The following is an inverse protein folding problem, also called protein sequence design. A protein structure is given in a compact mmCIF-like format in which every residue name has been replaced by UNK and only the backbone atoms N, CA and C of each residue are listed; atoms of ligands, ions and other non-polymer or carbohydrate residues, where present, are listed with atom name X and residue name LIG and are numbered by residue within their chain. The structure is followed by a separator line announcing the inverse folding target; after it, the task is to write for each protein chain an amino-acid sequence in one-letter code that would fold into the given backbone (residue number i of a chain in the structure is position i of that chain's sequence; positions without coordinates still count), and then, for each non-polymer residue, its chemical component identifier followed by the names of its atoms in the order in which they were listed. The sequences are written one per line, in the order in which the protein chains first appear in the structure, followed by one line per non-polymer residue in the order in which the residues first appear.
data_IF_702022581309
#
_entry.id   IF_702022581309
#
_cell.length_a   1.000
_cell.length_b   1.000
_cell.length_c   1.000
_cell.angle_alpha   90.00
_cell.angle_beta   90.00
_cell.angle_gamma   90.00
#
_symmetry.space_group_name_H-M   'P 1'
#
loop_
_entity.id
_entity.type
_entity.pdbx_description
1 polymer ?
#
# COMPACT_ATOMS: atom_id res chain seq x y z
N UNK A 1 -4.01 -9.06 9.76
CA UNK A 1 -4.24 -9.60 9.07
C UNK A 1 -5.12 -8.77 8.09
N UNK A 2 -5.95 -7.37 8.65
CA UNK A 2 -6.81 -6.71 8.21
C UNK A 2 -6.18 -5.61 6.99
N UNK A 3 -4.42 -4.87 7.36
CA UNK A 3 -3.95 -4.24 6.21
C UNK A 3 -3.76 -4.89 5.21
N UNK A 4 -3.62 -6.33 4.84
CA UNK A 4 -3.21 -7.29 3.83
C UNK A 4 -4.75 -7.17 2.94
N UNK A 5 -5.81 -6.81 3.66
CA UNK A 5 -7.02 -6.61 3.21
C UNK A 5 -7.03 -5.74 2.18
N UNK A 6 -6.71 -4.44 3.54
CA UNK A 6 -6.80 -2.79 2.61
C UNK A 6 -5.95 -2.75 1.53
N UNK A 7 -4.86 -3.14 2.13
CA UNK A 7 -3.96 -3.18 0.66
C UNK A 7 -4.30 -3.78 -0.47
N UNK A 8 -5.31 -4.87 -0.79
CA UNK A 8 -5.79 -5.12 -1.51
C UNK A 8 -7.31 -4.41 -2.29
N UNK A 9 -8.00 -4.05 -1.27
CA UNK A 9 -8.84 -2.57 -1.65
C UNK A 9 -8.20 -1.17 -2.23
N UNK A 10 -7.33 -0.87 -1.81
CA UNK A 10 -6.84 0.29 -2.34
C UNK A 10 -6.33 0.16 -3.39
N UNK A 11 -5.27 -0.75 -3.35
CA UNK A 11 -4.62 -0.97 -5.01
C UNK A 11 -5.37 -1.47 -6.45
N UNK A 12 -6.91 -1.98 -6.05
CA UNK A 12 -7.83 -2.30 -7.11
C UNK A 12 -8.76 -1.07 -7.34
N UNK A 13 -8.99 -0.35 -6.45
CA UNK A 13 -10.07 0.38 -6.36
C UNK A 13 -9.82 1.76 -6.58
N UNK A 14 -9.18 2.52 -5.07
CA UNK A 14 -8.74 3.71 -5.03
C UNK A 14 -7.38 3.85 -5.84
N UNK A 15 -6.74 3.14 -5.79
CA UNK A 15 -4.60 3.51 -6.22
C UNK A 15 -5.33 3.72 -7.77
N UNK A 16 -5.41 2.73 -7.91
CA UNK A 16 -5.35 2.33 -9.65
C UNK A 16 -6.34 3.00 -10.35
N UNK A 17 -7.49 3.48 -10.15
CA UNK A 17 -8.92 4.15 -10.51
C UNK A 17 -8.38 5.47 -10.52
N UNK A 18 -7.75 5.99 -9.74
CA UNK A 18 -6.70 7.87 -9.19
C UNK A 18 -5.84 7.66 -10.48
N UNK A 19 -4.64 6.83 -9.60
CA UNK A 19 -3.45 7.13 -9.81
C UNK A 19 -3.36 7.07 -11.51
N UNK A 20 -3.31 5.96 -11.56
CA UNK A 20 -3.19 4.59 -12.96
C UNK A 20 -4.15 5.35 -14.09
N UNK A 21 -5.63 5.07 -13.91
CA UNK A 21 -6.83 5.09 -15.05
C UNK A 21 -6.91 6.68 -15.33
N UNK A 22 -6.86 7.52 -14.31
CA UNK A 22 -7.13 9.03 -14.64
C UNK A 22 -6.27 9.65 -14.43
N UNK A 23 -4.79 9.63 -13.60
CA UNK A 23 -4.04 9.75 -13.67
C UNK A 23 -2.58 9.39 -14.91
N UNK A 24 -2.84 8.15 -15.25
CA UNK A 24 -1.99 8.20 -16.47
C UNK A 24 -0.34 7.58 -15.81
N UNK A 25 -0.32 7.26 -14.42
CA UNK A 25 0.59 6.34 -13.77
C UNK A 25 0.79 4.99 -14.78
N UNK A 26 1.89 4.69 -14.65
CA UNK A 26 2.23 3.09 -15.15
C UNK A 26 1.61 2.06 -14.23
N UNK A 27 2.10 2.61 -13.42
CA UNK A 27 1.58 1.40 -12.01
C UNK A 27 1.69 2.35 -10.59
N UNK A 28 0.92 1.74 -9.48
CA UNK A 28 0.81 2.37 -9.26
C UNK A 28 0.56 1.26 -7.57
N UNK A 29 1.22 1.20 -6.54
CA UNK A 29 0.91 -0.33 -5.10
C UNK A 29 0.91 0.86 -4.10
N UNK A 30 0.71 -0.15 -2.60
CA UNK A 30 0.90 0.41 -1.95
C UNK A 30 1.17 -0.95 -0.66
N UNK A 31 1.85 -1.07 0.36
CA UNK A 31 2.65 -2.13 1.20
C UNK A 31 2.32 -1.95 2.69
N UNK A 32 2.40 -2.84 3.55
CA UNK A 32 1.95 -2.56 4.90
C UNK A 32 2.83 -3.87 5.29
N UNK A 33 3.79 -3.34 5.84
CA UNK A 33 5.01 -4.44 6.49
C UNK A 33 4.44 -4.83 8.44
N UNK A 34 4.85 -6.12 8.60
CA UNK A 34 4.32 -6.53 9.90
C UNK A 34 5.48 -5.72 10.43
N UNK A 35 6.23 -5.22 10.00
CA UNK A 35 7.13 -4.49 11.27
C UNK A 35 6.95 -2.84 11.15
N UNK A 36 5.41 -2.48 10.28
CA UNK A 36 5.41 -1.05 10.82
C UNK A 36 5.52 -0.71 9.71
N UNK A 37 6.58 -0.88 8.63
CA UNK A 37 7.19 -0.36 7.31
C UNK A 37 5.63 0.11 6.88
N UNK A 38 5.82 1.24 6.15
CA UNK A 38 4.26 1.34 5.21
C UNK A 38 4.64 2.11 3.48
N UNK A 39 4.25 1.81 3.01
CA UNK A 39 4.34 2.70 1.85
C UNK A 39 3.20 2.58 0.91
N UNK A 40 3.57 3.83 -0.15
CA UNK A 40 2.23 4.60 -1.46
C UNK A 40 3.43 4.47 -2.29
N UNK A 41 3.67 4.21 -3.29
CA UNK A 41 4.36 4.47 -4.77
C UNK A 41 3.59 3.97 -6.18
N UNK A 42 3.75 5.30 -6.68
CA UNK A 42 3.48 4.75 -8.15
C UNK A 42 4.86 4.97 -8.86
N UNK A 43 4.85 4.45 -10.34
CA UNK A 43 5.77 4.38 -11.20
C UNK A 43 5.56 4.76 -12.44
N UNK A 44 6.47 5.54 -13.23
CA UNK A 44 6.30 6.17 -14.62
C UNK A 44 4.81 7.28 -14.33
N UNK A 45 4.90 7.56 -13.33
CA UNK A 45 4.15 9.00 -12.91
C UNK A 45 3.92 10.28 -13.67
N UNK A 46 3.24 10.75 -14.53
CA UNK A 46 3.28 11.57 -14.67
C UNK A 46 2.97 13.58 -13.81
N UNK A 47 2.32 12.83 -12.80
CA UNK A 47 1.75 13.43 -12.02
C UNK A 47 2.08 13.84 -10.05
N UNK A 48 2.95 14.52 -10.32
CA UNK A 48 3.44 14.19 -8.78
C UNK A 48 3.02 14.61 -7.96
N UNK A 49 2.34 16.06 -8.00
CA UNK A 49 1.67 16.63 -6.78
C UNK A 49 0.02 15.96 -6.72
N UNK A 50 -0.32 15.99 -8.11
CA UNK A 50 -1.97 15.20 -8.06
C UNK A 50 -1.70 13.43 -7.45
N UNK A 51 -0.82 13.16 -7.80
CA UNK A 51 -0.44 12.03 -7.06
C UNK A 51 -0.38 11.58 -5.54
N UNK A 52 -0.08 13.07 -5.16
CA UNK A 52 0.87 12.96 -3.50
C UNK A 52 -0.82 13.34 -2.88
N UNK A 53 -1.56 14.23 -3.47
CA UNK A 53 -3.16 14.28 -3.22
C UNK A 53 -3.91 13.18 -3.07
N UNK A 54 -4.08 12.20 -3.85
CA UNK A 54 -4.44 11.08 -3.56
C UNK A 54 -3.88 10.30 -2.54
N UNK A 55 -2.65 10.45 -2.36
CA UNK A 55 -2.05 9.23 -1.26
C UNK A 55 -2.95 10.50 0.00
N UNK A 56 -2.54 11.57 0.35
CA UNK A 56 -3.30 12.04 1.31
C UNK A 56 -4.94 11.84 1.49
N UNK A 57 -5.50 11.96 0.70
CA UNK A 57 -6.82 11.01 0.45
C UNK A 57 -7.08 9.74 0.81
N UNK A 58 -6.49 9.38 1.08
CA UNK A 58 -6.33 7.90 1.32
C UNK A 58 -7.48 7.03 2.73
N UNK A 59 -6.97 8.22 3.67
CA UNK A 59 -7.58 8.28 4.90
C UNK A 59 -9.04 8.65 5.08
N UNK A 60 -9.11 9.36 4.37
CA UNK A 60 -10.96 9.72 3.91
C UNK A 60 -11.51 8.55 3.14
N UNK A 61 -10.79 7.53 2.12
CA UNK A 61 -11.60 6.69 1.58
C UNK A 61 -11.53 5.25 2.50
N UNK A 62 -10.88 4.96 3.47
CA UNK A 62 -10.75 4.63 4.60
C UNK A 62 -11.91 4.69 5.47
N UNK A 63 -11.95 5.70 5.97
CA UNK A 63 -13.24 6.29 6.96
C UNK A 63 -14.62 5.90 6.60
N UNK A 64 -14.65 6.54 5.45
CA UNK A 64 -15.72 6.45 4.41
C UNK A 64 -16.23 4.66 3.27
N UNK A 65 -15.32 3.71 4.16
CA UNK A 65 -15.20 2.67 2.98
C UNK A 65 -16.53 1.76 3.19
N UNK A 66 -17.40 1.73 1.63
CA UNK A 66 -18.53 1.45 1.46
C UNK A 66 -18.51 0.40 0.16
N UNK A 67 -18.99 -0.35 0.34
CA UNK A 67 -18.88 -1.73 -0.67
C UNK A 67 -20.22 -2.50 -0.77
N UNK A 68 -20.42 -2.91 -2.11
CA UNK A 68 -21.46 -4.26 -1.85
C UNK A 68 -21.19 -5.29 -1.20
N UNK A 69 -22.00 -6.52 -1.22
CA UNK A 69 -21.52 -7.43 -0.67
C UNK A 69 -20.56 -8.52 -1.63
N UNK A 70 -20.84 -8.60 -2.94
CA UNK A 70 -20.10 -8.54 -4.01
C UNK A 70 -18.45 -8.27 -4.03
N UNK A 71 -18.52 -7.19 -4.08
CA UNK A 71 -17.12 -6.52 -3.85
C UNK A 71 -16.49 -6.77 -2.67
N UNK A 72 -17.05 -7.01 -1.82
CA UNK A 72 -16.41 -7.42 -0.28
C UNK A 72 -16.22 -8.76 -0.33
N UNK A 73 -16.93 -9.83 -1.35
CA UNK A 73 -16.47 -10.95 -1.13
C UNK A 73 -15.50 -10.97 -2.28
N UNK A 74 -15.06 -10.47 -3.31
CA UNK A 74 -13.78 -9.62 -4.48
C UNK A 74 -12.27 -9.98 -3.63
N UNK A 75 -12.96 -9.03 -2.03
CA UNK A 75 -11.57 -8.30 -1.65
C UNK A 75 -10.91 -9.49 -0.61
N UNK A 76 -12.23 -10.05 0.17
CA UNK A 76 -12.09 -11.12 1.03
C UNK A 76 -11.15 -12.45 -0.13
N UNK A 77 -11.66 -12.78 -0.93
CA UNK A 77 -11.15 -13.73 -1.87
C UNK A 77 -9.44 -13.24 -2.50
N UNK A 78 -9.49 -12.29 -3.04
CA UNK A 78 -8.18 -11.71 -3.59
C UNK A 78 -7.44 -11.68 -2.42
N UNK A 79 -7.18 -11.05 -1.02
CA UNK A 79 -6.41 -11.49 0.14
C UNK A 79 -6.31 -12.78 0.67
N UNK A 80 -7.02 -13.39 0.85
CA UNK A 80 -7.00 -15.05 0.87
C UNK A 80 -5.82 -15.17 0.13
N UNK A 81 -6.33 -15.40 -1.64
CA UNK A 81 -5.43 -16.03 -2.74
C UNK A 81 -3.89 -15.31 -2.46
N UNK A 82 -3.65 -14.28 -2.14
CA UNK A 82 -2.30 -13.73 -1.45
C UNK A 82 -1.58 -14.69 -0.52
N UNK A 83 -2.57 -14.88 0.56
CA UNK A 83 -1.77 -15.80 1.52
C UNK A 83 -1.53 -17.38 1.08
N UNK A 84 -2.55 -17.94 0.23
CA UNK A 84 -2.62 -19.21 0.06
C UNK A 84 -1.74 -19.62 -1.42
N UNK A 85 -0.79 -18.57 -2.02
CA UNK A 85 -0.38 -18.65 -3.22
C UNK A 85 0.94 -19.59 -3.28
N UNK A 86 0.66 -21.00 -4.26
CA UNK A 86 1.43 -21.83 -4.46
C UNK A 86 2.70 -21.47 -4.09
N UNK A 87 3.16 -22.59 -3.13
CA UNK A 87 4.51 -22.50 -2.51
C UNK A 87 6.10 -23.21 -3.67
N UNK A 88 6.71 -22.77 -4.17
CA UNK A 88 7.96 -24.24 -4.25
C UNK A 88 8.57 -24.23 -2.74
N UNK A 89 9.11 -26.08 -2.73
CA UNK A 89 9.68 -26.22 -1.87
C UNK A 89 10.90 -25.51 -0.96
N UNK A 90 11.53 -24.14 -1.81
CA UNK A 90 12.63 -23.16 -1.29
C UNK A 90 11.83 -22.21 -0.54
N UNK A 91 11.08 -21.83 -1.59
CA UNK A 91 9.69 -20.99 -0.44
C UNK A 91 8.99 -21.12 0.32
N UNK A 92 8.73 -22.36 0.84
CA UNK A 92 8.26 -23.37 1.77
C UNK A 92 9.41 -23.02 2.92
N UNK A 93 10.13 -23.77 2.57
CA UNK A 93 11.74 -23.77 4.00
C UNK A 93 11.90 -22.18 4.34
N UNK A 94 11.82 -21.08 3.11
CA UNK A 94 12.14 -19.99 3.56
C UNK A 94 10.79 -19.08 4.42
N UNK A 95 9.66 -19.36 3.96
CA UNK A 95 8.67 -18.94 4.99
C UNK A 95 8.58 -19.78 6.39
N UNK A 96 8.58 -21.11 6.12
CA UNK A 96 9.03 -21.27 7.74
C UNK A 96 10.03 -21.10 8.69
N UNK A 97 11.36 -20.86 7.95
CA UNK A 97 12.69 -20.08 9.15
C UNK A 97 12.18 -18.90 9.25
N UNK A 98 11.40 -18.15 8.35
CA UNK A 98 11.13 -16.78 8.66
C UNK A 98 9.95 -16.61 9.81
N UNK A 99 9.27 -17.67 9.42
CA UNK A 99 7.82 -17.20 10.70
C UNK A 99 8.57 -17.97 12.41
N UNK A 100 9.62 -19.04 12.54
CA UNK A 100 10.20 -19.37 13.60
C UNK A 100 11.01 -18.35 13.95
N UNK A 101 11.77 -17.52 13.37
CA UNK A 101 12.53 -16.34 13.58
C UNK A 101 12.19 -14.76 14.28
N UNK A 102 11.05 -15.08 13.62
CA UNK A 102 9.74 -14.01 14.32
C UNK A 102 9.02 -14.48 14.98
N UNK A 103 8.81 -15.58 15.49
CA UNK A 103 8.36 -16.29 16.62
C UNK A 103 6.80 -16.39 15.70
N UNK A 104 6.77 -16.22 15.16
CA UNK A 104 5.03 -16.51 14.28
C UNK A 104 4.30 -17.94 14.33
N UNK A 105 3.66 -18.37 15.27
CA UNK A 105 2.61 -19.55 15.58
C UNK A 105 1.66 -19.79 14.22
N UNK A 106 1.33 -21.27 14.34
CA UNK A 106 0.47 -21.68 13.12
C UNK A 106 -0.90 -20.99 14.04
N UNK A 107 -1.26 -20.59 14.98
CA UNK A 107 -2.23 -20.28 16.05
C UNK A 107 -2.69 -18.65 14.92
N UNK A 108 -1.21 -18.58 15.11
CA UNK A 108 -1.26 -16.75 14.33
C UNK A 108 -1.77 -16.57 13.18
N UNK A 109 -1.17 -17.40 12.30
CA UNK A 109 -1.69 -17.16 11.17
C UNK A 109 -2.86 -17.87 10.53
N UNK A 110 -3.55 -18.88 11.15
CA UNK A 110 -5.04 -19.25 11.40
C UNK A 110 -5.60 -18.38 11.65
N UNK A 111 -5.25 -17.23 13.16
CA UNK A 111 -6.22 -16.35 13.40
C UNK A 111 -6.40 -14.94 12.50
N UNK A 112 -5.05 -14.69 11.69
CA UNK A 112 -4.82 -13.76 10.47
C UNK A 112 -5.92 -14.13 8.97
N UNK A 113 -5.94 -15.45 8.99
CA UNK A 113 -6.95 -16.02 8.11
C UNK A 113 -8.61 -16.04 8.43
N UNK A 114 -8.84 -16.34 9.38
CA UNK A 114 -9.94 -16.18 10.40
C UNK A 114 -10.56 -14.47 10.35
N UNK A 115 -10.06 -13.57 10.43
CA UNK A 115 -10.03 -12.50 10.77
C UNK A 115 -10.16 -11.70 9.10
N UNK A 116 -9.27 -12.38 8.18
CA UNK A 116 -9.77 -11.78 6.74
C UNK A 116 -11.38 -12.49 6.49
N UNK A 117 -11.49 -13.50 6.57
CA UNK A 117 -12.79 -14.35 6.24
C UNK A 117 -13.94 -13.63 6.62
N UNK A 118 -13.58 -13.27 7.74
CA UNK A 118 -14.37 -12.82 8.51
C UNK A 118 -14.78 -11.12 8.83
N UNK A 119 -13.75 -10.46 7.73
CA UNK A 119 -13.83 -9.02 7.79
C UNK A 119 -14.92 -8.45 7.64
N UNK A 120 -15.23 -7.04 7.96
CA UNK A 120 -16.39 -6.31 7.98
C UNK A 120 -15.88 -4.94 7.07
N UNK A 121 -17.30 -4.13 6.60
CA UNK A 121 -16.79 -2.70 6.47
C UNK A 121 -16.34 -1.82 7.68
N UNK A 122 -16.90 -2.26 8.89
CA UNK A 122 -16.89 -0.98 10.11
C UNK A 122 -15.07 -1.86 10.20
N UNK A 123 -14.84 -3.34 10.28
CA UNK A 123 -13.14 -3.26 10.64
C UNK A 123 -12.05 -2.89 9.69
N UNK A 124 -12.60 -2.71 8.63
CA UNK A 124 -11.76 -1.91 7.38
C UNK A 124 -11.65 -0.24 7.78
N UNK A 125 -12.95 0.33 8.01
CA UNK A 125 -12.87 1.82 8.67
C UNK A 125 -12.12 1.90 9.72
N UNK A 126 -11.76 0.84 10.57
CA UNK A 126 -11.26 1.28 11.78
C UNK A 126 -9.79 1.55 11.66
N UNK A 127 -9.19 1.35 10.22
CA UNK A 127 -7.91 1.20 10.31
C UNK A 127 -7.54 2.55 9.42
N UNK A 128 -8.43 3.86 9.61
CA UNK A 128 -8.16 5.01 8.78
C UNK A 128 -7.37 6.04 10.16
N UNK A 129 -7.53 5.43 11.40
CA UNK A 129 -6.19 5.89 11.99
C UNK A 129 -4.74 5.66 12.00
N UNK A 130 -4.64 4.38 11.60
CA UNK A 130 -3.02 4.18 10.59
C UNK A 130 -2.61 4.70 9.87
N UNK A 131 -3.99 4.61 8.68
CA UNK A 131 -3.71 5.61 7.58
C UNK A 131 -2.91 7.20 7.43
N UNK A 132 -3.95 7.87 8.62
CA UNK A 132 -3.63 9.08 9.11
C UNK A 132 -1.74 8.73 9.91
N UNK A 133 -1.81 8.27 10.65
CA UNK A 133 -0.35 8.13 11.31
C UNK A 133 0.88 7.83 10.20
N UNK A 134 0.48 6.80 8.91
CA UNK A 134 1.37 6.56 8.05
C UNK A 134 1.47 8.01 7.68
N UNK A 135 0.83 8.87 7.28
CA UNK A 135 0.74 10.05 6.08
C UNK A 135 1.29 11.16 6.99
N UNK A 136 1.02 10.85 8.22
CA UNK A 136 1.44 12.26 8.81
C UNK A 136 3.45 11.88 9.49
N UNK A 137 3.73 10.98 8.88
CA UNK A 137 5.23 10.75 8.79
C UNK A 137 5.84 12.10 7.63
N UNK A 138 5.27 11.87 7.00
CA UNK A 138 5.44 13.01 5.61
C UNK A 138 6.70 12.91 4.82
N UNK A 139 7.01 11.29 4.79
CA UNK A 139 8.41 11.47 4.29
C UNK A 139 7.81 11.04 2.76
N UNK A 140 8.33 11.65 1.99
CA UNK A 140 8.44 11.93 0.25
C UNK A 140 9.78 11.62 -0.29
N UNK A 141 9.77 10.25 -1.44
CA UNK A 141 11.04 10.34 -2.26
C UNK A 141 10.46 10.45 -3.24
N UNK A 142 10.94 10.68 -4.08
CA UNK A 142 10.66 10.51 -5.93
C UNK A 142 12.01 10.90 -6.78
N UNK A 143 12.07 10.20 -7.87
CA UNK A 143 13.15 9.98 -8.82
C UNK A 143 12.62 10.22 -9.95
N UNK A 144 12.87 11.17 -10.89
CA UNK A 144 12.39 11.41 -12.08
C UNK A 144 13.47 12.68 -12.41
N UNK A 145 13.41 13.10 -13.94
CA UNK A 145 13.39 14.19 -15.25
C UNK A 145 13.50 15.32 -13.75
N UNK A 146 14.50 15.92 -13.98
CA UNK A 146 15.27 17.31 -13.33
C UNK A 146 14.25 18.62 -13.71
N UNK A 147 13.32 18.84 -14.71
CA UNK A 147 12.49 19.82 -15.26
C UNK A 147 11.42 19.37 -14.53
N UNK A 148 10.79 17.96 -14.08
CA UNK A 148 9.69 18.13 -13.33
C UNK A 148 9.35 18.16 -11.67
N UNK A 149 11.15 17.71 -11.28
CA UNK A 149 11.20 17.64 -10.24
C UNK A 149 11.49 19.48 -10.09
N UNK A 150 12.01 20.09 -10.66
CA UNK A 150 11.80 21.34 -10.20
C UNK A 150 10.67 22.24 -10.33
N UNK A 151 9.68 21.92 -10.84
CA UNK A 151 8.75 22.40 -11.40
C UNK A 151 7.25 22.55 -9.75
N UNK A 152 7.37 21.11 -8.87
CA UNK A 152 6.99 20.59 -8.23
C UNK A 152 7.60 20.32 -6.80
N UNK A 153 8.61 21.25 -6.56
CA UNK A 153 10.25 21.47 -6.00
C UNK A 153 9.10 21.47 -4.26
N UNK A 154 8.38 22.26 -4.30
CA UNK A 154 7.53 22.84 -2.88
C UNK A 154 6.92 21.48 -2.09
N UNK A 155 7.01 20.41 -2.91
CA UNK A 155 6.63 18.58 -2.05
C UNK A 155 7.71 18.42 -1.67
N UNK A 156 9.25 18.46 -1.37
CA UNK A 156 10.46 18.07 -1.38
C UNK A 156 11.17 18.70 -0.53
N UNK A 157 11.31 18.56 0.82
CA UNK A 157 12.50 19.29 1.38
C UNK A 157 14.32 20.12 0.64
N UNK A 158 14.52 18.93 -0.11
CA UNK A 158 15.55 18.78 -0.61
C UNK A 158 15.36 18.16 -2.34
N UNK A 159 16.26 18.37 -3.24
CA UNK A 159 16.53 18.28 -4.55
C UNK A 159 18.17 17.67 -4.92
N UNK A 160 17.81 16.47 -5.05
CA UNK A 160 19.69 16.28 -5.38
C UNK A 160 20.03 15.86 -6.56
N UNK A 161 21.03 15.56 -7.22
CA UNK A 161 21.21 15.19 -8.97
C UNK A 161 21.75 13.79 -8.49
N UNK A 162 21.11 13.08 -9.28
CA UNK A 162 21.04 11.22 -9.43
C UNK A 162 22.41 10.80 -9.13
N UNK A 163 23.06 11.53 -10.59
CA UNK A 163 24.54 11.19 -11.19
C UNK A 163 25.38 12.70 -11.50
N UNK A 164 26.69 13.17 -10.88
CA UNK A 164 27.58 13.68 -10.86
C UNK A 164 27.10 14.62 -11.21
N UNK A 165 26.10 16.05 -10.82
CA UNK A 165 26.08 17.36 -10.81
C UNK A 165 26.40 17.88 -9.94
N UNK A 166 26.98 19.51 -9.96
CA UNK A 166 27.04 20.53 -8.73
C UNK A 166 25.71 20.65 -8.03
N UNK A 167 25.41 20.73 -7.24
CA UNK A 167 24.30 20.89 -6.21
C UNK A 167 23.38 21.96 -6.73
N UNK A 168 22.32 21.49 -7.11
CA UNK A 168 21.15 22.70 -7.96
C UNK A 168 20.44 23.95 -6.64
#
# INVERSE_FOLDING_TARGET
ALPIFLKVALSYDYLWINIRVKGGAYGCMSGFGVMGDSYFASYRDPNLGATNEIYEGVTDYVKNFHVDERDMTKYVIGTISELDTPLTPRSKGLRSMTAWLAHITREEVQRERDEILSATEEDIQKLAPYMEAILKTGSICALGGEERMKKEKELFGELKPLIGGEEC
#
